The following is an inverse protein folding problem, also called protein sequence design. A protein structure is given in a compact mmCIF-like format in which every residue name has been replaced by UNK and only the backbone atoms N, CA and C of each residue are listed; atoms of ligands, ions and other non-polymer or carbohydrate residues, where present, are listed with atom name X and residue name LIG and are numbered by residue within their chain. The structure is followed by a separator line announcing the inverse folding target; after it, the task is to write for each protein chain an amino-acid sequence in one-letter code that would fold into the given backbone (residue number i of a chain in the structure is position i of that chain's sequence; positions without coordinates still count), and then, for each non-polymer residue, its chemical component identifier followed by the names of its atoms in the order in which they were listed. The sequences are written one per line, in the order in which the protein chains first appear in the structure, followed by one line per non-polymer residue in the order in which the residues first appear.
data_IF_793736822473
#
_entry.id   IF_793736822473
#
_cell.length_a   1.000
_cell.length_b   1.000
_cell.length_c   1.000
_cell.angle_alpha   90.00
_cell.angle_beta   90.00
_cell.angle_gamma   90.00
#
_symmetry.space_group_name_H-M   'P 1'
#
loop_
_entity.id
_entity.type
_entity.pdbx_description
1 polymer ?
#
# COMPACT_ATOMS: atom_id res chain seq x y z
N UNK A 1 25.71 -10.50 -35.16
CA UNK A 1 25.76 -9.72 -34.36
C UNK A 1 24.58 -9.12 -34.29
N UNK A 2 23.57 -9.99 -33.40
CA UNK A 2 22.47 -9.85 -32.82
C UNK A 2 21.72 -8.82 -31.66
N UNK A 3 21.59 -8.11 -31.87
CA UNK A 3 21.15 -7.48 -30.12
C UNK A 3 20.29 -6.33 -31.03
N UNK A 4 19.01 -7.03 -31.40
CA UNK A 4 17.33 -6.32 -31.62
C UNK A 4 16.78 -6.03 -30.60
N UNK A 5 16.59 -4.82 -30.51
CA UNK A 5 15.62 -3.98 -30.46
C UNK A 5 14.07 -5.02 -29.22
N UNK A 6 14.27 -4.65 -27.91
CA UNK A 6 13.15 -4.88 -27.23
C UNK A 6 12.51 -3.74 -25.89
N UNK A 7 12.68 -3.05 -27.10
CA UNK A 7 11.92 -2.14 -25.72
C UNK A 7 10.29 -2.12 -25.73
N UNK A 8 9.79 -2.79 -24.47
CA UNK A 8 8.55 -3.00 -24.60
C UNK A 8 8.06 -2.17 -23.69
N UNK A 9 7.56 -0.93 -24.03
CA UNK A 9 6.47 0.29 -23.57
C UNK A 9 5.34 -0.08 -24.30
N UNK A 10 4.77 -1.42 -24.16
CA UNK A 10 3.21 -1.65 -24.76
C UNK A 10 2.34 -2.29 -23.49
N UNK A 11 2.63 -1.72 -22.24
CA UNK A 11 1.52 -1.50 -21.39
C UNK A 11 0.72 -0.60 -21.76
N UNK A 12 -0.61 -0.36 -22.38
CA UNK A 12 -1.35 0.06 -23.17
C UNK A 12 -1.25 1.16 -22.03
N UNK A 13 -1.23 2.85 -22.23
CA UNK A 13 -1.51 4.05 -21.35
C UNK A 13 -3.22 3.70 -20.97
N UNK A 14 -3.40 2.98 -20.49
CA UNK A 14 -5.19 2.69 -20.68
C UNK A 14 -5.54 1.80 -19.26
N UNK A 15 -4.27 0.97 -19.39
CA UNK A 15 -4.94 0.39 -17.92
C UNK A 15 -4.57 1.23 -16.46
N UNK A 16 -5.87 0.82 -15.82
CA UNK A 16 -5.86 1.45 -14.60
C UNK A 16 -5.03 1.53 -13.78
N UNK A 17 -3.83 2.27 -13.33
CA UNK A 17 -3.06 1.58 -12.10
C UNK A 17 -4.26 1.86 -10.46
N UNK A 18 -3.37 0.93 -10.08
CA UNK A 18 -4.23 1.07 -8.72
C UNK A 18 -3.41 0.89 -7.77
N UNK A 19 -4.32 2.13 -6.66
CA UNK A 19 -3.15 2.51 -5.23
C UNK A 19 -3.86 2.14 -4.21
N UNK A 20 -3.50 1.24 -3.25
CA UNK A 20 -3.85 1.51 -1.82
C UNK A 20 -3.36 2.70 -1.27
N UNK A 21 -3.76 3.55 -0.64
CA UNK A 21 -3.38 4.47 -0.06
C UNK A 21 -3.93 4.97 1.72
N UNK A 22 -2.93 4.45 2.83
CA UNK A 22 -3.15 4.36 3.62
C UNK A 22 -2.16 5.40 4.54
N UNK A 23 -2.56 5.26 6.28
CA UNK A 23 -1.45 5.76 7.05
C UNK A 23 -0.90 4.61 7.41
N UNK A 24 0.54 4.15 7.17
CA UNK A 24 1.35 3.55 7.85
C UNK A 24 2.01 3.67 9.69
N UNK A 25 1.63 3.27 10.46
CA UNK A 25 1.99 3.15 11.83
C UNK A 25 3.22 3.19 11.77
N UNK A 26 4.26 4.25 12.35
CA UNK A 26 5.55 4.33 12.66
C UNK A 26 5.98 3.80 14.26
N UNK A 27 4.83 5.11 14.89
CA UNK A 27 5.17 4.92 16.38
C UNK A 27 3.79 5.45 16.38
N UNK A 28 4.09 5.29 18.26
CA UNK A 28 3.12 6.24 19.44
C UNK A 28 2.30 7.39 18.76
N UNK A 29 3.55 8.16 18.44
CA UNK A 29 3.71 9.81 17.78
C UNK A 29 3.69 9.91 16.54
N UNK A 30 3.60 8.85 15.72
CA UNK A 30 3.75 8.99 14.32
C UNK A 30 3.50 8.07 13.08
N UNK A 31 3.02 8.46 12.43
CA UNK A 31 2.39 8.01 10.92
C UNK A 31 2.77 8.60 9.70
N UNK A 32 2.80 8.11 8.60
CA UNK A 32 3.31 8.41 7.25
C UNK A 32 2.00 7.84 6.31
N UNK A 33 1.69 8.76 5.71
CA UNK A 33 0.94 8.45 4.38
C UNK A 33 1.60 7.57 3.33
N UNK A 34 1.78 6.23 2.87
CA UNK A 34 1.88 5.74 2.22
C UNK A 34 1.40 5.12 1.13
N UNK A 35 1.29 5.13 -0.74
CA UNK A 35 0.83 4.60 -1.34
C UNK A 35 1.77 3.20 -1.58
N UNK A 36 0.83 2.05 -2.05
CA UNK A 36 1.18 0.91 -1.82
C UNK A 36 0.39 0.36 -3.30
N UNK A 37 1.20 0.29 -4.70
CA UNK A 37 1.15 -0.61 -5.82
C UNK A 37 0.24 -1.55 -6.09
N UNK A 38 -1.06 -1.83 -6.39
CA UNK A 38 -1.58 -3.28 -6.70
C UNK A 38 -1.34 -3.36 -8.00
N UNK A 39 -0.88 -4.96 -8.24
CA UNK A 39 -0.31 -5.44 -9.69
C UNK A 39 -1.53 -6.28 -10.04
N UNK A 40 -2.01 -5.98 -11.14
CA UNK A 40 -2.94 -6.94 -11.92
C UNK A 40 -2.35 -8.29 -12.60
N UNK A 41 -2.95 -9.16 -12.67
CA UNK A 41 -2.82 -10.15 -13.04
C UNK A 41 -1.81 -10.42 -14.62
N UNK A 42 -2.30 -9.39 -15.17
CA UNK A 42 -1.69 -9.07 -16.75
C UNK A 42 0.09 -8.37 -16.48
N UNK A 43 -0.26 -7.22 -15.24
CA UNK A 43 1.40 -6.25 -15.00
C UNK A 43 2.24 -7.78 -14.84
N UNK A 44 1.54 -8.56 -13.37
CA UNK A 44 2.61 -9.96 -13.01
C UNK A 44 2.94 -10.62 -14.01
N UNK A 45 2.33 -11.27 -15.69
CA UNK A 45 3.07 -11.84 -16.42
C UNK A 45 4.31 -11.12 -17.17
N UNK A 46 4.05 -9.61 -17.31
CA UNK A 46 5.08 -9.14 -17.92
C UNK A 46 6.17 -8.57 -16.73
N UNK A 47 6.14 -9.05 -16.05
CA UNK A 47 7.52 -9.00 -14.57
C UNK A 47 8.32 -10.02 -15.47
N UNK A 48 9.68 -9.01 -15.14
CA UNK A 48 11.21 -9.47 -15.63
C UNK A 48 11.33 -10.88 -14.77
N UNK A 49 11.52 -11.13 -13.72
CA UNK A 49 11.45 -11.93 -12.78
C UNK A 49 10.70 -12.93 -12.49
N UNK A 50 9.23 -13.24 -13.83
CA UNK A 50 8.20 -14.54 -13.37
C UNK A 50 8.32 -15.78 -13.73
N UNK A 51 9.51 -15.24 -14.99
CA UNK A 51 10.02 -16.74 -15.45
C UNK A 51 11.42 -17.31 -14.52
N UNK A 52 11.55 -17.13 -13.71
CA UNK A 52 12.65 -17.82 -12.46
C UNK A 52 11.59 -18.93 -11.72
N UNK A 53 9.78 -18.61 -11.90
CA UNK A 53 9.56 -19.20 -10.74
C UNK A 53 8.69 -20.86 -11.48
N UNK A 54 7.92 -21.65 -11.13
CA UNK A 54 7.41 -22.41 -11.67
C UNK A 54 6.17 -22.39 -11.05
N UNK A 55 5.03 -22.38 -12.07
CA UNK A 55 3.78 -22.11 -11.48
C UNK A 55 3.06 -22.36 -13.36
N UNK A 56 1.59 -22.43 -12.66
CA UNK A 56 0.83 -23.06 -13.69
C UNK A 56 -0.24 -22.28 -13.74
N UNK A 57 -1.06 -21.73 -14.94
CA UNK A 57 -1.74 -20.73 -15.76
C UNK A 57 -2.85 -20.49 -14.47
N UNK A 58 -3.53 -20.63 -14.25
CA UNK A 58 -4.63 -20.25 -13.02
C UNK A 58 -4.30 -19.74 -11.91
N UNK A 59 -2.81 -20.30 -11.36
CA UNK A 59 -2.14 -19.52 -10.10
C UNK A 59 -2.03 -18.28 -10.16
N UNK A 60 -1.79 -17.23 -11.46
CA UNK A 60 -1.45 -15.84 -11.25
C UNK A 60 -2.86 -15.09 -10.70
N UNK A 61 -4.06 -15.27 -11.16
CA UNK A 61 -5.00 -14.71 -11.12
C UNK A 61 -5.31 -14.86 -9.75
N UNK A 62 -5.61 -16.29 -9.17
CA UNK A 62 -5.56 -16.30 -7.68
C UNK A 62 -4.42 -15.74 -6.75
N UNK A 63 -3.48 -15.60 -7.09
CA UNK A 63 -2.08 -14.98 -6.41
C UNK A 63 -2.83 -13.40 -6.46
N UNK A 64 -2.82 -12.54 -7.63
CA UNK A 64 -3.48 -11.02 -7.93
C UNK A 64 -4.31 -10.50 -6.51
N UNK A 65 -5.52 -11.45 -6.57
CA UNK A 65 -6.07 -11.56 -5.84
C UNK A 65 -6.23 -11.82 -4.35
N UNK A 66 -5.19 -12.72 -4.11
CA UNK A 66 -5.10 -12.57 -2.42
C UNK A 66 -4.03 -11.75 -2.02
N UNK A 67 -3.08 -11.16 -3.12
CA UNK A 67 -2.09 -10.22 -2.76
C UNK A 67 -2.80 -8.85 -2.55
N UNK A 68 -3.67 -8.83 -3.74
CA UNK A 68 -4.75 -7.49 -3.20
C UNK A 68 -5.63 -7.06 -1.57
N UNK A 69 -6.11 -8.60 -1.94
CA UNK A 69 -6.97 -8.43 -0.25
C UNK A 69 -6.22 -8.38 0.84
N UNK A 70 -4.78 -9.12 1.04
CA UNK A 70 -3.58 -8.75 1.97
C UNK A 70 -3.21 -7.62 1.81
N UNK A 71 -2.82 -6.68 0.71
CA UNK A 71 -2.60 -5.17 1.01
C UNK A 71 -3.51 -4.30 1.54
N UNK A 72 -5.04 -4.85 0.92
CA UNK A 72 -6.25 -3.91 1.46
C UNK A 72 -6.28 -4.31 3.14
N UNK A 73 -6.01 -5.43 3.95
CA UNK A 73 -6.24 -6.02 5.04
C UNK A 73 -4.97 -5.55 5.76
N UNK A 74 -3.80 -5.26 5.37
CA UNK A 74 -2.76 -4.99 5.87
C UNK A 74 -3.14 -3.18 6.22
N UNK A 75 -3.77 -2.84 5.22
CA UNK A 75 -3.68 -1.00 5.37
C UNK A 75 -5.51 -0.87 6.21
N UNK A 76 -5.78 -1.53 6.56
CA UNK A 76 -7.14 -1.23 7.22
C UNK A 76 -6.68 -1.94 8.75
N UNK A 77 -5.53 -2.52 8.91
CA UNK A 77 -4.50 -2.78 10.43
C UNK A 77 -3.71 -1.39 10.96
N UNK A 78 -3.37 -1.22 9.91
CA UNK A 78 -1.94 -0.04 10.22
C UNK A 78 -2.90 1.18 10.66
N UNK A 79 -3.58 1.89 9.45
CA UNK A 79 -4.38 2.98 9.25
C UNK A 79 -5.12 2.60 10.55
N UNK A 80 -5.66 1.61 11.37
CA UNK A 80 -6.54 2.22 12.56
C UNK A 80 -5.90 2.20 13.88
N UNK A 81 -4.60 1.21 13.75
CA UNK A 81 -3.50 2.28 14.71
C UNK A 81 -3.18 3.29 14.65
N UNK A 82 -2.58 3.53 13.42
CA UNK A 82 -2.34 5.37 13.16
C UNK A 82 -3.36 6.05 13.92
N UNK A 83 -4.70 5.73 13.36
CA UNK A 83 -5.86 6.33 13.94
C UNK A 83 -5.93 6.51 15.70
N UNK A 84 -5.75 5.61 16.01
CA UNK A 84 -6.05 5.43 17.87
C UNK A 84 -4.98 6.28 18.22
N UNK A 85 -3.65 6.25 18.06
CA UNK A 85 -2.50 7.11 18.18
C UNK A 85 -2.79 8.42 18.06
N UNK A 86 -3.20 8.67 16.53
CA UNK A 86 -3.54 10.26 16.95
C UNK A 86 -4.63 10.79 17.42
N UNK A 87 -5.58 9.99 17.87
CA UNK A 87 -6.59 10.60 18.62
C UNK A 87 -6.20 10.35 20.36
N UNK A 88 -5.52 9.49 20.56
CA UNK A 88 -4.94 9.79 21.96
C UNK A 88 -4.10 11.06 21.98
N UNK A 89 -2.91 11.48 21.54
CA UNK A 89 -2.41 12.76 21.32
C UNK A 89 -3.33 13.82 21.14
N UNK A 90 -4.34 13.62 20.08
CA UNK A 90 -5.37 14.80 20.59
C UNK A 90 -5.76 15.54 21.43
N UNK A 91 -6.65 13.94 22.21
CA UNK A 91 -6.93 13.97 23.43
C UNK A 91 -6.03 14.72 24.33
N UNK A 92 -4.61 13.89 24.53
CA UNK A 92 -3.90 14.68 25.63
C UNK A 92 -3.60 16.25 25.56
N UNK A 93 -3.33 16.52 24.44
CA UNK A 93 -3.18 17.93 23.86
C UNK A 93 -4.25 19.02 24.59
N UNK A 94 -5.55 18.34 24.31
CA UNK A 94 -6.79 18.96 24.64
C UNK A 94 -6.80 19.10 25.73
N UNK A 95 -6.55 18.22 26.67
CA UNK A 95 -6.79 18.28 27.86
C UNK A 95 -5.88 18.98 28.84
N UNK A 96 -4.46 19.57 27.91
CA UNK A 96 -3.50 20.38 28.58
C UNK A 96 -3.60 21.50 28.50
N UNK A 97 -4.40 21.75 27.09
CA UNK A 97 -4.87 23.31 27.08
C UNK A 97 -5.94 23.65 27.66
N UNK A 98 -6.89 22.81 27.82
CA UNK A 98 -8.29 22.88 29.13
C UNK A 98 -7.00 23.31 30.27
N UNK A 99 -6.48 22.79 30.55
CA UNK A 99 -6.25 22.92 32.27
C UNK A 99 -5.32 24.18 32.25
N UNK A 100 -4.77 24.89 31.32
CA UNK A 100 -3.82 26.20 31.15
C UNK A 100 -5.03 27.20 31.16
N UNK A 101 -6.59 27.00 31.01
CA UNK A 101 -7.47 28.12 30.71
C UNK A 101 -7.91 27.84 31.95
N UNK A 102 -8.11 27.00 32.51
CA UNK A 102 -8.45 26.86 33.97
C UNK A 102 -8.20 27.47 34.92
N UNK A 103 -6.80 27.45 35.06
CA UNK A 103 -5.87 27.36 36.03
C UNK A 103 -5.38 28.94 35.98
N UNK A 104 -5.94 29.69 34.78
CA UNK A 104 -6.05 31.23 34.85
C UNK A 104 -7.02 32.00 35.47
#
# INVERSE_FOLDING_TARGET
QLISSHNNNNLSSDEPEIKVVYNAFRSVIAYETINVPVYTDKQLQFSPKLATYEYEYYVLEAYSQFQFTSQVFKALVEGHAAEMSAKRMAMENASKNSDAIVLN
#
